data_IF_725138406886
#
_entry.id   IF_725138406886
#
_cell.length_a   1.000
_cell.length_b   1.000
_cell.length_c   1.000
_cell.angle_alpha   90.00
_cell.angle_beta   90.00
_cell.angle_gamma   90.00
#
_symmetry.space_group_name_H-M   'P 1'
#
loop_
_entity.id
_entity.type
_entity.pdbx_description
1 polymer ?
#
# COMPACT_ATOMS: atom_id res chain seq x y z
N UNK A 1 4.45 23.91 13.40
CA UNK A 1 4.85 22.93 12.93
C UNK A 1 4.02 22.02 12.62
N UNK A 2 3.79 21.40 11.48
CA UNK A 2 2.38 20.87 10.51
C UNK A 2 2.86 19.49 11.61
N UNK A 3 1.62 19.25 11.93
CA UNK A 3 1.91 17.40 12.51
C UNK A 3 2.36 16.42 11.64
N UNK A 4 2.98 15.73 12.35
CA UNK A 4 4.20 14.83 12.08
C UNK A 4 3.29 13.88 11.51
N UNK A 5 2.16 13.02 12.18
CA UNK A 5 1.52 11.64 12.70
C UNK A 5 0.54 11.89 11.63
N UNK A 6 -0.16 12.32 10.72
CA UNK A 6 -1.36 12.37 9.77
C UNK A 6 -0.87 11.77 8.62
N UNK A 7 -0.97 9.94 8.05
CA UNK A 7 -0.69 9.72 6.59
C UNK A 7 -1.33 10.23 5.72
N UNK A 8 -1.48 10.10 4.85
CA UNK A 8 -1.83 10.54 3.84
C UNK A 8 -3.70 9.92 3.21
N UNK A 9 -3.81 8.81 3.72
CA UNK A 9 -4.96 8.23 3.48
C UNK A 9 -6.25 8.47 4.99
N UNK A 10 -5.13 8.83 6.31
CA UNK A 10 -5.76 9.32 7.24
C UNK A 10 -6.47 10.54 7.48
N UNK A 11 -5.49 11.66 6.05
CA UNK A 11 -6.33 12.55 5.88
C UNK A 11 -7.91 12.92 5.25
N UNK A 12 -8.10 11.70 4.37
CA UNK A 12 -9.88 11.76 4.46
C UNK A 12 -10.69 11.38 5.55
N UNK A 13 -10.33 10.63 6.58
CA UNK A 13 -10.69 10.30 7.68
C UNK A 13 -10.87 11.64 8.63
N UNK A 14 -9.77 12.23 9.23
CA UNK A 14 -9.90 12.96 9.94
C UNK A 14 -10.34 14.37 9.22
N UNK A 15 -10.22 14.63 7.86
CA UNK A 15 -10.71 15.85 7.35
C UNK A 15 -12.40 15.91 7.73
N UNK A 16 -13.12 14.59 6.45
CA UNK A 16 -14.51 14.36 6.89
C UNK A 16 -15.00 14.46 8.24
N UNK A 17 -14.39 13.53 9.43
CA UNK A 17 -14.82 13.77 10.52
C UNK A 17 -14.72 15.15 10.91
N UNK A 18 -13.60 15.86 11.12
CA UNK A 18 -13.49 17.19 11.53
C UNK A 18 -14.89 17.99 10.96
N UNK A 19 -15.25 18.59 9.83
CA UNK A 19 -16.03 18.61 9.17
C UNK A 19 -17.74 18.56 9.52
N UNK A 20 -18.01 17.29 10.16
CA UNK A 20 -19.24 16.75 10.55
C UNK A 20 -19.29 17.71 12.11
N UNK A 21 -18.09 17.54 12.74
CA UNK A 21 -17.85 18.12 14.40
C UNK A 21 -18.40 19.59 13.92
N UNK A 22 -17.61 20.87 13.20
CA UNK A 22 -18.06 21.54 13.10
C UNK A 22 -19.03 21.84 12.90
N UNK A 23 -19.79 21.59 12.34
CA UNK A 23 -21.32 21.67 12.20
C UNK A 23 -21.84 21.51 13.30
N UNK A 24 -22.27 19.82 13.53
CA UNK A 24 -22.27 19.51 15.71
C UNK A 24 -22.23 20.04 16.25
N UNK A 25 -20.60 20.21 16.48
CA UNK A 25 -20.21 21.41 18.13
C UNK A 25 -20.05 22.38 18.16
N UNK A 26 -19.78 23.43 17.05
CA UNK A 26 -19.58 24.55 16.85
C UNK A 26 -20.40 25.62 16.62
N UNK A 27 -21.35 25.19 15.41
CA UNK A 27 -22.46 26.00 14.93
C UNK A 27 -23.66 26.43 16.29
N UNK A 28 -24.05 27.85 16.37
CA UNK A 28 -24.78 28.22 17.32
C UNK A 28 -24.55 28.74 18.63
N UNK A 29 -22.88 28.03 18.79
CA UNK A 29 -22.23 28.58 20.31
C UNK A 29 -22.22 29.71 20.16
N UNK A 30 -21.73 30.63 19.23
CA UNK A 30 -21.43 32.01 18.81
C UNK A 30 -22.12 32.38 17.48
N UNK A 31 -23.35 32.81 17.73
CA UNK A 31 -24.06 32.68 16.42
C UNK A 31 -23.36 34.22 15.04
N UNK A 32 -22.69 34.74 15.89
CA UNK A 32 -22.02 35.97 15.10
C UNK A 32 -20.66 35.18 14.07
N UNK A 33 -20.34 33.82 14.77
CA UNK A 33 -19.41 33.32 14.25
C UNK A 33 -19.32 32.43 13.52
N UNK A 34 -20.67 31.85 12.88
CA UNK A 34 -21.07 30.89 12.30
C UNK A 34 -20.51 31.35 10.73
N UNK A 35 -20.54 31.82 10.08
CA UNK A 35 -20.22 32.07 9.32
C UNK A 35 -18.48 31.65 8.79
N UNK A 36 -17.78 31.64 9.93
CA UNK A 36 -16.61 31.66 9.89
C UNK A 36 -16.60 29.97 10.25
N UNK A 37 -17.12 29.28 10.65
CA UNK A 37 -17.70 27.89 11.04
C UNK A 37 -17.63 26.84 9.30
N UNK A 38 -18.94 27.25 8.77
CA UNK A 38 -18.83 27.47 7.27
C UNK A 38 -18.01 27.32 6.38
N UNK A 39 -17.21 28.56 6.75
CA UNK A 39 -15.82 28.76 5.76
C UNK A 39 -15.15 27.61 6.31
N UNK A 40 -14.44 27.37 7.60
CA UNK A 40 -13.87 26.50 7.36
C UNK A 40 -14.20 24.77 7.31
N UNK A 41 -15.45 24.82 7.75
CA UNK A 41 -15.95 23.73 7.09
C UNK A 41 -15.95 23.54 5.25
N UNK A 42 -16.00 24.29 4.16
CA UNK A 42 -16.12 24.35 3.05
C UNK A 42 -14.36 24.42 2.31
N UNK A 43 -13.50 25.19 3.31
CA UNK A 43 -12.01 25.22 2.98
C UNK A 43 -11.66 24.12 3.16
N UNK A 44 -12.32 22.90 4.06
CA UNK A 44 -11.69 21.80 4.82
C UNK A 44 -12.54 20.79 3.53
N UNK A 45 -13.59 21.16 3.26
CA UNK A 45 -13.61 20.07 1.77
C UNK A 45 -13.36 19.95 0.63
N UNK A 46 -12.65 21.45 0.13
CA UNK A 46 -11.84 21.18 -1.21
C UNK A 46 -10.74 20.71 -0.73
N UNK A 47 -10.31 20.83 0.31
CA UNK A 47 -8.52 20.21 1.02
C UNK A 47 -8.79 18.68 0.54
N UNK A 48 -9.77 18.00 1.72
CA UNK A 48 -10.44 16.85 1.69
C UNK A 48 -10.68 16.10 -0.23
N UNK A 49 -10.62 17.19 -1.10
CA UNK A 49 -11.34 16.76 -2.46
C UNK A 49 -9.97 16.70 -3.15
N UNK A 50 -9.32 17.45 -3.31
CA UNK A 50 -7.98 17.65 -3.93
C UNK A 50 -7.14 16.30 -3.45
N UNK A 51 -7.23 16.04 -2.08
CA UNK A 51 -6.13 14.86 -1.57
C UNK A 51 -6.95 13.66 -1.74
N UNK A 52 -8.21 13.69 -1.95
CA UNK A 52 -8.72 12.07 -2.39
C UNK A 52 -8.49 11.79 -3.72
N UNK A 53 -8.76 13.27 -4.89
CA UNK A 53 -8.27 12.87 -6.23
C UNK A 53 -6.89 12.82 -6.89
N UNK A 54 -5.79 12.78 -6.01
CA UNK A 54 -4.38 12.58 -5.91
C UNK A 54 -4.00 11.03 -4.99
N UNK A 55 -5.20 10.92 -4.31
CA UNK A 55 -5.05 9.41 -4.02
C UNK A 55 -5.38 8.38 -4.53
N UNK A 56 -6.85 8.83 -5.76
CA UNK A 56 -7.37 8.10 -6.68
C UNK A 56 -6.98 8.01 -7.80
N UNK A 57 -5.98 8.57 -8.22
CA UNK A 57 -4.91 8.42 -8.88
C UNK A 57 -3.71 7.98 -9.25
N UNK A 58 -3.73 6.68 -7.89
CA UNK A 58 -2.48 6.08 -7.29
C UNK A 58 -2.52 4.83 -8.13
N UNK A 59 -1.78 3.90 -8.94
CA UNK A 59 -2.01 3.18 -9.45
C UNK A 59 -2.32 1.42 -8.76
N UNK A 60 -4.07 1.37 -8.97
CA UNK A 60 -4.00 0.06 -8.08
C UNK A 60 -2.91 -1.41 -8.60
N UNK A 61 -2.93 -1.60 -7.49
CA UNK A 61 -2.23 -2.67 -7.77
C UNK A 61 -2.56 -4.13 -8.76
N UNK A 62 -1.76 -4.19 -10.30
CA UNK A 62 -2.71 -4.89 -11.18
C UNK A 62 -3.61 -6.15 -10.66
N UNK A 63 -4.76 -6.27 -10.94
CA UNK A 63 -5.18 -7.27 -10.37
C UNK A 63 -4.72 -8.29 -11.90
N UNK A 64 -3.95 -9.44 -11.43
CA UNK A 64 -3.42 -10.45 -12.04
C UNK A 64 -3.96 -11.88 -11.58
N UNK A 65 -5.21 -12.11 -12.91
CA UNK A 65 -5.75 -13.22 -12.58
C UNK A 65 -4.50 -14.77 -12.83
N UNK A 66 -5.38 -15.56 -11.47
CA UNK A 66 -3.89 -16.76 -11.47
C UNK A 66 -2.48 -16.15 -10.61
N UNK A 67 -1.78 -17.25 -11.22
CA UNK A 67 -0.42 -16.75 -10.53
C UNK A 67 0.44 -17.24 -11.70
N UNK A 68 0.84 -16.90 -12.75
CA UNK A 68 1.39 -16.66 -13.83
C UNK A 68 3.03 -17.01 -13.29
N UNK A 69 3.58 -16.64 -12.25
CA UNK A 69 4.85 -16.78 -11.78
C UNK A 69 4.61 -18.29 -11.22
N UNK A 70 4.21 -19.03 -10.32
CA UNK A 70 3.85 -20.41 -10.35
C UNK A 70 3.83 -21.15 -11.14
N UNK A 71 2.55 -20.85 -12.40
CA UNK A 71 2.58 -21.15 -13.23
C UNK A 71 3.85 -21.87 -14.01
N UNK A 72 4.79 -20.86 -14.44
CA UNK A 72 5.85 -21.15 -14.85
C UNK A 72 7.55 -21.65 -14.39
N UNK A 73 6.98 -21.57 -12.96
CA UNK A 73 8.08 -22.46 -12.26
C UNK A 73 7.26 -24.21 -12.58
N UNK A 74 6.15 -24.23 -12.00
CA UNK A 74 5.87 -25.64 -12.51
C UNK A 74 6.40 -26.34 -13.49
N UNK A 75 5.40 -25.32 -14.95
CA UNK A 75 5.94 -25.81 -16.25
C UNK A 75 7.73 -25.83 -16.53
N UNK A 76 8.61 -25.15 -16.27
CA UNK A 76 9.98 -25.33 -15.94
C UNK A 76 10.43 -26.73 -15.55
N UNK A 77 10.14 -27.03 -14.19
CA UNK A 77 10.36 -28.29 -13.23
C UNK A 77 9.39 -29.79 -14.19
N UNK A 78 8.34 -29.22 -14.88
CA UNK A 78 7.66 -30.68 -15.19
C UNK A 78 8.46 -30.30 -16.72
N UNK A 79 9.00 -29.42 -17.56
CA UNK A 79 9.82 -29.82 -18.56
C UNK A 79 11.28 -30.39 -18.10
N UNK A 80 12.08 -29.95 -17.28
CA UNK A 80 13.10 -30.61 -17.34
C UNK A 80 12.91 -32.12 -17.11
N UNK A 81 11.78 -32.40 -15.75
CA UNK A 81 11.78 -33.57 -16.03
C UNK A 81 11.04 -34.60 -17.41
N UNK A 82 10.36 -33.99 -18.22
CA UNK A 82 9.99 -34.57 -19.15
C UNK A 82 11.56 -34.78 -20.11
N UNK A 83 12.64 -33.85 -20.16
CA UNK A 83 13.99 -33.83 -21.19
C UNK A 83 14.75 -35.26 -20.50
N UNK A 84 14.36 -35.18 -19.16
CA UNK A 84 15.39 -36.27 -18.78
C UNK A 84 14.95 -37.86 -18.69
N UNK A 85 13.27 -37.91 -18.92
CA UNK A 85 12.82 -39.17 -19.56
C UNK A 85 12.65 -39.40 -21.09
N UNK A 86 13.66 -38.46 -21.62
CA UNK A 86 14.05 -38.95 -22.88
C UNK A 86 14.50 -39.97 -23.36
N UNK A 87 14.30 -41.01 -24.00
CA UNK A 87 15.15 -41.99 -24.13
C UNK A 87 15.93 -41.86 -25.11
N UNK A 88 17.20 -42.35 -24.66
CA UNK A 88 18.23 -41.76 -25.57
C UNK A 88 18.85 -39.90 -25.24
N UNK A 89 17.97 -39.40 -24.27
CA UNK A 89 18.80 -37.87 -24.36
C UNK A 89 19.20 -37.18 -25.36
N UNK A 90 18.25 -36.87 -26.69
CA UNK A 90 18.66 -36.24 -27.93
C UNK A 90 19.02 -35.17 -27.65
N UNK A 91 18.46 -34.35 -26.35
CA UNK A 91 19.14 -32.89 -25.83
C UNK A 91 19.36 -33.32 -24.62
N UNK A 92 20.70 -32.18 -24.29
CA UNK A 92 21.39 -32.05 -23.04
C UNK A 92 19.99 -31.21 -22.07
N UNK A 93 19.52 -31.64 -20.81
CA UNK A 93 19.27 -30.86 -20.11
C UNK A 93 19.76 -29.05 -20.13
N UNK A 94 21.28 -29.36 -20.19
CA UNK A 94 21.86 -27.85 -20.23
C UNK A 94 22.06 -26.95 -21.21
N UNK A 95 21.10 -27.07 -22.62
CA UNK A 95 20.58 -26.37 -23.69
C UNK A 95 19.92 -25.42 -22.97
N UNK A 96 18.76 -26.29 -22.16
CA UNK A 96 17.49 -25.20 -21.74
C UNK A 96 18.08 -24.54 -20.12
N UNK A 97 18.46 -24.96 -20.13
CA UNK A 97 18.97 -24.46 -18.16
C UNK A 97 20.17 -24.30 -17.68
N UNK A 98 21.02 -23.93 -18.86
CA UNK A 98 22.83 -23.94 -18.93
C UNK A 98 23.58 -24.68 -17.57
N UNK A 99 23.54 -24.51 -16.68
CA UNK A 99 24.24 -25.35 -15.50
C UNK A 99 23.61 -25.70 -14.24
N UNK A 100 22.32 -24.89 -14.64
CA UNK A 100 21.69 -24.77 -13.29
C UNK A 100 20.41 -26.42 -13.32
N UNK A 101 19.96 -27.00 -12.07
CA UNK A 101 19.22 -27.36 -11.68
C UNK A 101 17.70 -27.22 -12.34
N UNK A 102 16.68 -27.52 -12.63
CA UNK A 102 15.34 -26.71 -13.61
C UNK A 102 14.37 -26.25 -12.18
N UNK A 103 14.68 -26.91 -11.20
CA UNK A 103 14.12 -26.47 -9.46
C UNK A 103 14.67 -24.97 -9.08
N UNK A 104 16.11 -24.70 -9.74
CA UNK A 104 16.89 -23.44 -9.22
C UNK A 104 16.61 -22.95 -10.17
N UNK A 105 16.97 -22.98 -11.37
CA UNK A 105 16.35 -22.10 -12.08
C UNK A 105 15.37 -21.49 -12.19
N UNK A 106 13.73 -22.34 -12.04
CA UNK A 106 11.98 -21.48 -11.31
C UNK A 106 12.55 -20.76 -10.72
N UNK A 107 13.75 -20.46 -10.00
CA UNK A 107 13.53 -19.40 -8.27
C UNK A 107 13.89 -18.64 -8.88
N UNK A 108 14.35 -17.96 -10.05
CA UNK A 108 14.93 -16.63 -10.27
C UNK A 108 13.70 -15.59 -10.10
N UNK A 109 14.10 -14.55 -10.06
CA UNK A 109 13.22 -13.51 -9.80
C UNK A 109 12.63 -13.10 -10.95
N UNK A 110 11.53 -12.41 -11.53
CA UNK A 110 10.81 -12.39 -12.37
C UNK A 110 11.30 -11.70 -13.75
N UNK A 111 12.24 -10.82 -13.62
CA UNK A 111 12.73 -10.28 -14.84
C UNK A 111 13.74 -11.90 -15.35
N UNK A 112 14.13 -12.50 -14.72
CA UNK A 112 15.16 -13.43 -15.24
C UNK A 112 14.18 -14.53 -15.96
N UNK A 113 13.23 -14.94 -14.59
CA UNK A 113 11.94 -16.16 -14.76
C UNK A 113 11.41 -15.75 -16.53
N UNK A 114 11.39 -14.65 -16.65
CA UNK A 114 10.65 -14.32 -18.28
C UNK A 114 11.85 -14.53 -19.02
N UNK A 115 12.86 -13.81 -18.87
CA UNK A 115 14.25 -14.24 -19.86
C UNK A 115 14.69 -15.83 -20.26
N UNK A 116 14.13 -16.74 -18.62
CA UNK A 116 14.24 -18.11 -18.95
C UNK A 116 13.44 -19.02 -19.91
N UNK A 117 11.86 -18.46 -19.94
CA UNK A 117 10.76 -18.91 -20.13
C UNK A 117 11.15 -18.55 -21.96
N UNK A 118 11.40 -17.45 -22.07
CA UNK A 118 12.08 -17.27 -23.64
C UNK A 118 13.30 -17.86 -24.14
N UNK A 119 14.06 -18.16 -23.73
CA UNK A 119 15.11 -18.91 -23.66
C UNK A 119 14.60 -20.20 -24.41
N UNK A 120 13.52 -21.09 -23.00
CA UNK A 120 13.23 -21.98 -22.86
C UNK A 120 12.57 -22.83 -24.20
N UNK A 121 11.94 -21.29 -24.61
CA UNK A 121 10.75 -21.30 -25.02
C UNK A 121 11.32 -21.76 -26.83
N UNK A 122 12.00 -20.95 -27.14
CA UNK A 122 13.68 -20.54 -28.49
C UNK A 122 14.27 -21.87 -28.63
N UNK A 123 14.88 -22.46 -27.39
CA UNK A 123 15.94 -23.68 -27.46
C UNK A 123 15.00 -24.58 -27.99
N UNK A 124 13.46 -24.99 -27.48
CA UNK A 124 12.26 -26.24 -28.19
C UNK A 124 12.07 -25.93 -29.33
N UNK A 125 12.17 -24.35 -30.46
CA UNK A 125 11.90 -24.36 -31.52
C UNK A 125 13.06 -25.16 -32.31
N UNK A 126 14.29 -24.72 -31.61
CA UNK A 126 15.37 -25.55 -32.48
C UNK A 126 15.50 -27.23 -32.74
N UNK A 127 14.97 -27.18 -31.40
CA UNK A 127 15.14 -29.03 -31.27
C UNK A 127 13.62 -29.89 -31.74
N UNK A 128 12.96 -28.71 -32.53
CA UNK A 128 11.81 -29.62 -32.54
C UNK A 128 11.58 -30.93 -33.29
N UNK A 129 12.79 -31.09 -33.93
CA UNK A 129 13.26 -32.42 -34.67
C UNK A 129 13.16 -33.85 -33.63
N UNK A 130 13.86 -33.65 -32.76
CA UNK A 130 14.54 -34.22 -31.50
C UNK A 130 13.69 -34.56 -30.44
N UNK A 131 12.44 -33.64 -30.35
CA UNK A 131 11.19 -33.15 -29.19
C UNK A 131 9.92 -34.02 -29.77
N UNK A 132 9.40 -35.07 -28.87
CA UNK A 132 8.36 -35.80 -29.66
C UNK A 132 7.29 -34.59 -29.69
N UNK A 133 7.12 -34.37 -27.91
CA UNK A 133 5.82 -33.24 -27.67
C UNK A 133 6.10 -32.17 -27.95
N UNK A 134 6.88 -31.55 -28.99
CA UNK A 134 7.59 -29.97 -28.89
C UNK A 134 6.18 -29.20 -29.00
N UNK A 135 5.50 -29.37 -30.04
CA UNK A 135 4.51 -28.20 -30.05
C UNK A 135 3.38 -27.46 -28.25
N UNK A 136 3.45 -28.53 -27.79
CA UNK A 136 2.70 -28.36 -26.69
C UNK A 136 3.33 -28.00 -25.95
N UNK A 137 4.68 -28.41 -25.52
CA UNK A 137 5.71 -27.35 -25.18
C UNK A 137 5.68 -25.77 -25.46
N UNK A 138 5.95 -25.98 -26.61
CA UNK A 138 6.15 -24.38 -26.95
C UNK A 138 4.98 -23.52 -27.20
N UNK A 139 3.62 -24.31 -26.92
CA UNK A 139 2.58 -23.68 -27.23
C UNK A 139 2.37 -23.02 -25.27
N UNK A 140 2.50 -23.80 -24.71
CA UNK A 140 2.57 -23.32 -23.43
C UNK A 140 3.86 -22.93 -23.07
N UNK A 141 4.93 -22.52 -23.02
CA UNK A 141 5.68 -21.44 -22.82
C UNK A 141 5.83 -20.05 -23.37
N UNK A 142 5.01 -20.15 -24.85
CA UNK A 142 4.87 -18.68 -25.40
C UNK A 142 3.78 -17.96 -24.64
N UNK A 143 3.08 -18.93 -24.01
CA UNK A 143 2.08 -18.63 -23.31
C UNK A 143 2.10 -18.17 -21.49
N UNK A 144 3.11 -18.89 -21.15
CA UNK A 144 3.46 -18.30 -20.05
C UNK A 144 4.95 -16.99 -20.32
N UNK A 145 5.49 -16.84 -21.14
CA UNK A 145 6.10 -16.02 -21.48
C UNK A 145 5.66 -14.81 -21.88
N UNK A 146 4.33 -14.99 -22.44
CA UNK A 146 3.84 -13.89 -22.61
C UNK A 146 2.90 -13.03 -21.58
N UNK A 147 2.08 -13.67 -20.45
CA UNK A 147 1.66 -13.67 -19.56
C UNK A 147 2.78 -12.96 -18.65
N UNK A 148 4.27 -13.39 -17.99
CA UNK A 148 5.24 -12.97 -17.20
C UNK A 148 5.27 -11.47 -17.66
N UNK A 149 6.02 -11.85 -18.88
CA UNK A 149 5.97 -10.54 -19.69
C UNK A 149 5.09 -9.18 -19.52
N UNK A 150 4.07 -9.48 -19.68
CA UNK A 150 2.72 -8.30 -19.15
C UNK A 150 2.92 -8.13 -17.88
N UNK A 151 3.13 -8.69 -16.59
CA UNK A 151 2.80 -8.78 -15.13
C UNK A 151 4.51 -8.18 -15.07
N UNK A 152 5.38 -8.26 -16.03
CA UNK A 152 6.99 -7.18 -15.28
C UNK A 152 6.55 -5.95 -16.00
N UNK A 153 5.63 -5.69 -17.19
CA UNK A 153 5.42 -4.49 -17.72
C UNK A 153 4.41 -3.62 -16.60
N UNK A 154 3.61 -3.72 -16.43
CA UNK A 154 2.52 -3.56 -15.51
C UNK A 154 3.39 -2.88 -13.98
N UNK A 155 4.32 -4.11 -14.03
CA UNK A 155 4.88 -3.96 -12.86
C UNK A 155 6.12 -2.78 -12.98
N UNK A 156 6.64 -2.27 -14.11
CA UNK A 156 7.49 -1.14 -14.44
C UNK A 156 6.84 0.17 -14.31
N UNK A 157 5.40 -0.23 -15.05
CA UNK A 157 4.34 1.16 -15.25
C UNK A 157 3.50 1.42 -14.16
N UNK A 158 3.10 0.67 -13.08
CA UNK A 158 3.29 0.66 -11.71
C UNK A 158 3.73 1.72 -10.96
N UNK A 159 5.22 1.73 -10.87
CA UNK A 159 6.36 1.86 -10.44
C UNK A 159 6.89 3.28 -10.50
N UNK A 160 6.96 3.58 -12.03
CA UNK A 160 6.84 5.20 -12.63
C UNK A 160 5.40 5.84 -12.38
N UNK A 161 4.60 5.11 -12.71
CA UNK A 161 3.30 6.09 -11.94
C UNK A 161 3.59 6.50 -10.41
N UNK A 162 3.20 5.29 -9.95
CA UNK A 162 4.11 5.86 -8.20
C UNK A 162 4.49 7.16 -8.10
N UNK A 163 5.90 7.07 -8.90
CA UNK A 163 6.93 8.06 -8.51
C UNK A 163 6.91 9.25 -9.03
N UNK A 164 6.09 9.04 -10.12
CA UNK A 164 5.65 10.81 -10.73
C UNK A 164 4.85 10.92 -9.87
N UNK A 165 3.83 10.27 -9.17
CA UNK A 165 2.54 10.92 -7.93
C UNK A 165 3.47 11.20 -7.06
N UNK A 166 4.61 10.73 -6.31
CA UNK A 166 4.64 11.10 -4.61
C UNK A 166 4.79 12.08 -4.82
N UNK A 167 5.77 13.40 -5.46
CA UNK A 167 5.81 14.65 -4.92
C UNK A 167 4.16 15.38 -5.07
N UNK A 168 3.54 15.28 -6.04
CA UNK A 168 2.13 15.35 -5.75
C UNK A 168 1.41 15.25 -4.44
N UNK A 169 1.22 13.91 -4.23
CA UNK A 169 0.98 13.50 -3.05
C UNK A 169 1.45 14.55 -1.96
N UNK A 170 2.65 14.48 -1.77
CA UNK A 170 3.42 15.15 -0.54
C UNK A 170 3.32 16.55 -0.73
N UNK A 171 2.81 17.24 -1.68
CA UNK A 171 2.72 18.73 -2.08
C UNK A 171 1.16 18.72 -1.58
N UNK A 172 0.28 17.78 -1.85
CA UNK A 172 -1.53 17.75 -1.71
C UNK A 172 -1.70 17.76 0.15
N UNK A 173 -0.43 16.55 0.57
CA UNK A 173 -0.33 16.38 2.03
C UNK A 173 -0.17 17.69 2.86
N UNK A 174 0.54 18.31 2.20
CA UNK A 174 1.15 19.72 2.61
C UNK A 174 -0.02 20.42 2.79
N UNK A 175 -0.49 20.92 1.36
CA UNK A 175 -1.99 21.71 1.26
C UNK A 175 -2.97 21.32 2.30
N UNK A 176 -3.16 20.10 2.37
CA UNK A 176 -4.49 19.48 3.28
C UNK A 176 -3.84 19.92 4.85
N UNK A 177 -2.74 19.76 5.12
CA UNK A 177 -2.06 20.14 6.91
C UNK A 177 -2.53 21.61 7.22
N UNK A 178 -2.19 21.90 6.32
CA UNK A 178 -2.01 24.25 6.08
C UNK A 178 -3.77 24.33 6.39
N UNK A 179 -4.64 23.91 5.40
CA UNK A 179 -5.78 23.85 5.77
C UNK A 179 -6.56 23.38 7.03
N UNK A 180 -6.27 22.03 7.30
CA UNK A 180 -6.42 21.77 8.86
C UNK A 180 -5.97 22.35 9.97
N UNK A 181 -4.74 22.91 10.06
CA UNK A 181 -4.23 23.47 10.91
C UNK A 181 -4.63 24.66 11.13
N UNK A 182 -4.66 25.29 10.16
CA UNK A 182 -5.70 26.54 10.12
C UNK A 182 -7.34 26.58 10.35
N UNK A 183 -7.91 25.80 10.22
CA UNK A 183 -8.87 25.47 10.78
C UNK A 183 -8.87 24.61 12.05
N UNK A 184 -7.89 24.40 12.55
CA UNK A 184 -7.68 24.15 14.05
C UNK A 184 -7.29 25.43 14.87
N UNK A 185 -6.90 26.47 14.41
CA UNK A 185 -7.02 27.21 15.05
C UNK A 185 -8.28 28.35 15.18
N UNK A 186 -8.85 28.78 14.22
CA UNK A 186 -9.73 29.13 13.83
C UNK A 186 -10.81 28.23 15.16
N UNK A 187 -11.03 27.35 14.33
CA UNK A 187 -12.45 26.93 15.64
C UNK A 187 -12.10 27.02 17.05
N UNK A 188 -10.60 26.80 17.52
CA UNK A 188 -10.19 27.17 18.75
C UNK A 188 -10.19 28.64 19.12
N UNK A 189 -10.84 29.89 18.51
CA UNK A 189 -11.07 30.64 18.40
C UNK A 189 -12.48 30.97 18.61
N UNK A 190 -12.94 30.13 17.97
CA UNK A 190 -14.53 29.94 18.53
C UNK A 190 -14.98 29.17 19.45
N UNK A 191 -14.82 28.21 20.41
CA UNK A 191 -14.32 27.55 21.05
C UNK A 191 -14.02 28.20 22.31
N UNK A 192 -13.12 28.93 22.51
CA UNK A 192 -12.36 30.16 23.13
C UNK A 192 -14.22 31.63 24.12
N UNK A 193 -14.47 31.98 22.56
CA UNK A 193 -15.62 32.70 23.03
C UNK A 193 -16.59 32.37 23.20
N UNK A 194 -16.43 30.99 23.44
CA UNK A 194 -17.80 30.11 23.80
C UNK A 194 -17.56 29.67 24.96
N UNK A 195 -16.53 30.08 25.27
CA UNK A 195 -16.22 29.51 26.66
C UNK A 195 -16.25 28.28 27.08
N UNK A 196 -15.75 27.66 25.75
CA UNK A 196 -16.18 25.52 25.56
C UNK A 196 -14.81 25.02 25.08
N UNK A 197 -13.23 25.45 25.52
CA UNK A 197 -12.61 24.98 24.94
C UNK A 197 -12.40 23.47 24.93
N UNK A 198 -13.08 22.99 26.39
CA UNK A 198 -12.87 21.56 26.19
C UNK A 198 -13.49 20.54 25.13
N UNK A 199 -14.59 21.17 24.39
CA UNK A 199 -14.77 20.47 23.38
C UNK A 199 -13.67 20.45 22.18
N UNK A 200 -12.84 21.05 22.12
CA UNK A 200 -12.13 21.28 20.83
C UNK A 200 -11.55 19.29 20.83
N UNK A 201 -10.94 18.80 21.38
CA UNK A 201 -11.28 17.30 21.41
C UNK A 201 -11.56 16.05 20.55
N UNK A 202 -13.42 16.67 20.91
CA UNK A 202 -14.43 16.10 19.94
C UNK A 202 -14.47 16.62 18.89
N UNK A 203 -13.66 17.49 18.15
CA UNK A 203 -13.99 18.24 16.55
C UNK A 203 -12.63 17.85 16.18
N UNK A 204 -11.86 17.19 16.79
CA UNK A 204 -10.61 17.07 16.43
C UNK A 204 -9.72 15.72 16.97
N UNK A 205 -9.99 14.60 16.29
CA UNK A 205 -9.89 13.36 16.94
C UNK A 205 -8.19 12.83 16.84
N UNK A 206 -7.42 13.70 16.08
CA UNK A 206 -6.05 13.36 16.01
C UNK A 206 -5.52 13.77 17.50
N UNK A 207 -6.14 14.89 18.28
CA UNK A 207 -5.79 14.98 19.34
C UNK A 207 -6.82 14.04 20.17
N UNK A 208 -7.43 13.61 20.18
CA UNK A 208 -7.89 12.41 21.18
C UNK A 208 -6.87 11.23 21.12
N UNK A 209 -6.21 11.20 19.68
CA UNK A 209 -5.58 9.90 19.82
C UNK A 209 -4.14 10.63 20.84
N UNK A 210 -3.79 11.62 20.24
CA UNK A 210 -2.33 12.33 20.68
C UNK A 210 -2.41 12.19 22.47
N UNK A 211 -3.56 12.20 23.29
CA UNK A 211 -4.00 12.31 24.41
C UNK A 211 -4.27 10.54 25.11
N UNK A 212 -3.88 9.69 23.93
CA UNK A 212 -4.64 8.46 24.14
C UNK A 212 -2.95 7.87 24.05
N UNK A 213 -2.09 8.15 23.82
CA UNK A 213 -0.92 7.59 23.03
C UNK A 213 0.00 8.07 24.82
N UNK A 214 -0.01 9.14 24.98
CA UNK A 214 1.10 9.85 26.04
C UNK A 214 0.16 9.34 27.19
N UNK A 215 -0.58 8.42 27.37
CA UNK A 215 -1.40 8.39 28.62
C UNK A 215 -1.78 6.17 28.67
N UNK A 216 -0.74 5.61 28.45
CA UNK A 216 -0.90 4.56 29.13
C UNK A 216 0.44 3.50 29.46
N UNK A 217 0.41 4.19 31.08
CA UNK A 217 1.33 3.52 31.89
C UNK A 217 0.02 2.88 33.18
N UNK A 218 -0.18 1.54 32.42
CA UNK A 218 -0.96 0.61 33.60
C UNK A 218 -0.09 0.64 34.38
N UNK A 219 -0.24 1.55 35.54
CA UNK A 219 0.26 1.53 36.37
C UNK A 219 -1.04 0.75 37.41
N UNK A 220 -0.93 -0.06 37.52
CA UNK A 220 -2.15 -1.04 38.48
C UNK A 220 -1.31 -0.15 39.87
N UNK A 221 -2.44 0.26 40.49
CA UNK A 221 -1.90 0.82 41.88
C UNK A 221 -1.60 -0.57 42.97
N UNK A 222 -0.36 -0.46 42.69
CA UNK A 222 0.10 -0.97 43.92
C UNK A 222 -0.11 -1.02 45.37
N UNK A 223 -0.44 -2.25 45.98
CA UNK A 223 -0.98 -1.71 47.38
C UNK A 223 0.07 -1.87 48.48
N UNK A 224 0.26 -0.96 49.35
CA UNK A 224 1.14 -0.11 50.13
C UNK A 224 1.68 -1.34 50.74
N UNK A 225 2.87 -1.35 50.84
CA UNK A 225 3.77 -2.47 51.67
C UNK A 225 2.89 -2.03 53.21
N UNK A 226 2.14 -3.35 54.00
CA UNK A 226 1.79 -3.50 55.42
C UNK A 226 3.53 -3.08 56.37
N UNK A 227 3.93 -2.15 56.62
CA UNK A 227 5.00 -2.23 57.81
C UNK A 227 4.35 -3.46 58.74
N UNK A 228 5.38 -3.97 59.07
CA UNK A 228 5.28 -5.02 60.46
C UNK A 228 5.15 -4.11 61.72
N UNK A 229 4.37 -4.24 62.51
CA UNK A 229 4.28 -3.06 63.55
C UNK A 229 5.06 -4.25 64.65
N UNK A 230 6.23 -3.39 65.44
CA UNK A 230 6.86 -4.03 66.71
C UNK A 230 5.93 -4.25 67.53
N UNK A 231 6.27 -5.79 67.73
CA UNK A 231 5.12 -6.26 69.37
C UNK A 231 6.24 -5.81 70.40
N UNK A 232 5.63 -5.12 71.23
CA UNK A 232 6.03 -5.58 72.81
C UNK A 232 5.88 -6.09 73.59
#
# INVERSE_FOLDING_TARGET
MADSYIDPRETLIYGAFARDQFTAVCMGLVPALDGAVKFASAEQAKADAAMKDVLDRQPAAAAVDGDPVAEARDALVRFGKYIESIKGAPVALSAFFDRDAPSTAARRRLTKLVALVKHVSTTIEHHKGSLRDYRSWQEEFRALHSALASLEQAGRESKLADAMLRPELAAAREAWLSVYTANKALITGVLRHAGRIELLPLVFDDLAEQHRAAGVSDATPTPAPVDPQPTN
#
